data_IF_430468764591
#
_entry.id   IF_430468764591
#
_cell.length_a   1.000
_cell.length_b   1.000
_cell.length_c   1.000
_cell.angle_alpha   90.00
_cell.angle_beta   90.00
_cell.angle_gamma   90.00
#
_symmetry.space_group_name_H-M   'P 1'
#
loop_
_entity.id
_entity.type
_entity.pdbx_description
1 polymer ?
#
# COMPACT_ATOMS: atom_id res chain seq x y z
N UNK A 1 3.18 -18.12 4.49
CA UNK A 1 3.42 -16.84 5.12
C UNK A 1 3.48 -17.56 6.28
N UNK A 2 4.36 -17.09 7.31
CA UNK A 2 4.51 -17.58 8.53
C UNK A 2 4.11 -16.61 9.59
N UNK A 3 3.18 -16.78 10.50
CA UNK A 3 2.92 -16.09 11.46
C UNK A 3 3.65 -15.62 12.96
N UNK A 4 3.72 -14.75 13.31
CA UNK A 4 4.29 -14.49 14.86
C UNK A 4 3.57 -15.22 16.17
N UNK A 5 2.35 -15.35 15.75
CA UNK A 5 1.77 -16.18 16.95
C UNK A 5 2.43 -17.50 17.52
N UNK A 6 2.32 -17.34 18.45
CA UNK A 6 2.97 -18.35 19.23
C UNK A 6 4.53 -18.55 19.14
N UNK A 7 5.62 -17.56 18.40
CA UNK A 7 6.76 -17.96 18.41
C UNK A 7 7.85 -17.04 19.92
N UNK A 8 8.35 -18.02 20.25
CA UNK A 8 9.11 -17.26 21.56
C UNK A 8 10.31 -16.13 21.78
N UNK A 9 9.56 -15.25 22.18
CA UNK A 9 10.00 -13.75 21.67
C UNK A 9 11.05 -13.69 23.02
N UNK A 10 11.02 -13.99 24.10
CA UNK A 10 12.02 -14.34 25.21
C UNK A 10 13.28 -13.89 25.18
N UNK A 11 13.95 -12.59 25.58
CA UNK A 11 15.07 -12.28 24.85
C UNK A 11 15.38 -11.99 23.67
N UNK A 12 14.85 -12.30 22.59
CA UNK A 12 14.98 -11.99 21.23
C UNK A 12 15.15 -11.00 20.85
N UNK A 13 16.68 -10.41 19.98
CA UNK A 13 15.86 -9.43 19.23
C UNK A 13 15.27 -9.30 18.15
N UNK A 14 14.23 -8.61 17.89
CA UNK A 14 13.60 -8.29 16.55
C UNK A 14 13.90 -7.09 15.85
N UNK A 15 14.15 -7.17 14.47
CA UNK A 15 14.49 -6.19 13.69
C UNK A 15 12.73 -6.32 13.16
N UNK A 16 12.07 -4.89 13.35
CA UNK A 16 10.62 -4.80 13.20
C UNK A 16 10.18 -4.01 11.90
N UNK A 17 9.74 -4.45 10.74
CA UNK A 17 9.58 -3.36 9.56
C UNK A 17 7.88 -3.18 9.17
N UNK A 18 7.83 -1.86 9.89
CA UNK A 18 6.14 -1.46 9.81
C UNK A 18 5.72 -0.30 8.78
N UNK A 19 4.73 -0.12 8.15
CA UNK A 19 4.70 0.65 7.30
C UNK A 19 4.00 2.05 8.43
N UNK A 20 5.16 3.06 8.89
CA UNK A 20 4.60 4.01 9.49
C UNK A 20 4.61 5.47 8.60
N UNK A 21 4.57 5.17 7.39
CA UNK A 21 5.03 6.55 6.47
C UNK A 21 3.64 7.41 6.27
N UNK A 22 3.39 8.43 7.35
CA UNK A 22 2.28 9.43 7.45
C UNK A 22 2.30 11.10 6.68
N UNK A 23 1.22 11.08 6.20
CA UNK A 23 1.06 12.42 6.09
C UNK A 23 1.62 13.64 6.72
N UNK A 24 2.44 14.50 6.48
CA UNK A 24 2.85 15.42 7.01
C UNK A 24 2.14 17.02 6.72
N UNK A 25 1.87 17.71 7.90
CA UNK A 25 1.50 19.08 7.41
C UNK A 25 2.87 19.65 6.42
N UNK A 26 2.90 20.45 5.49
CA UNK A 26 3.64 20.81 4.05
C UNK A 26 4.50 21.86 4.97
N UNK A 27 4.10 22.89 6.22
CA UNK A 27 5.01 23.78 7.27
C UNK A 27 5.80 23.13 8.23
N UNK A 28 4.93 22.96 9.07
CA UNK A 28 5.18 22.55 10.35
C UNK A 28 5.58 20.98 10.53
N UNK A 29 5.36 20.13 9.31
CA UNK A 29 6.13 18.39 9.35
C UNK A 29 5.22 18.24 10.32
N UNK A 30 4.51 18.15 10.84
CA UNK A 30 3.69 17.13 12.12
C UNK A 30 2.52 16.17 11.18
N UNK A 31 2.53 14.93 11.74
CA UNK A 31 1.60 14.67 11.66
C UNK A 31 0.25 14.55 11.22
N UNK A 32 -0.33 14.68 10.31
CA UNK A 32 -1.92 14.91 10.40
C UNK A 32 -2.60 14.24 10.05
N UNK A 33 -2.03 12.62 9.92
CA UNK A 33 -2.96 11.28 10.10
C UNK A 33 -2.09 10.49 10.58
N UNK A 34 -2.43 9.67 11.79
CA UNK A 34 -1.30 8.76 12.05
C UNK A 34 -1.89 7.56 12.65
N UNK A 35 -3.03 7.09 11.42
CA UNK A 35 -3.40 6.25 11.36
C UNK A 35 -2.44 4.53 11.64
N UNK A 36 -1.20 4.84 10.65
CA UNK A 36 -0.55 4.08 10.43
C UNK A 36 0.31 3.71 11.31
N UNK A 37 0.65 4.67 12.24
CA UNK A 37 1.13 4.71 13.35
C UNK A 37 0.13 3.95 14.84
N UNK A 38 -0.76 4.05 14.57
CA UNK A 38 -1.85 3.07 15.30
C UNK A 38 -2.08 1.95 15.14
N UNK A 39 -2.45 1.59 13.90
CA UNK A 39 -1.94 -0.12 13.22
C UNK A 39 -0.76 -0.47 13.63
N UNK A 40 0.24 -0.05 14.03
CA UNK A 40 1.60 -1.20 14.01
C UNK A 40 1.43 -1.13 15.73
N UNK A 41 0.84 -0.63 16.76
CA UNK A 41 1.08 -0.77 18.12
C UNK A 41 0.66 -2.26 18.35
N UNK A 42 0.21 -2.54 18.24
CA UNK A 42 -0.25 -4.09 18.47
C UNK A 42 0.92 -4.91 18.06
N UNK A 43 1.52 -4.78 17.29
CA UNK A 43 2.55 -6.01 16.17
C UNK A 43 3.89 -5.39 18.15
N UNK A 44 4.10 -4.28 18.46
CA UNK A 44 4.96 -3.58 18.89
C UNK A 44 4.82 -4.37 20.47
N UNK A 45 3.47 -3.88 20.67
CA UNK A 45 3.08 -4.91 22.41
C UNK A 45 2.96 -5.97 22.46
N UNK A 46 2.46 -6.69 21.37
CA UNK A 46 2.71 -8.31 21.19
C UNK A 46 4.37 -8.81 21.36
N UNK A 47 5.32 -7.92 20.98
CA UNK A 47 6.93 -8.36 20.64
C UNK A 47 7.49 -7.96 22.34
N UNK A 48 6.88 -6.71 22.71
CA UNK A 48 7.31 -6.41 24.08
C UNK A 48 6.91 -7.51 25.03
N UNK A 49 5.66 -7.52 25.16
CA UNK A 49 4.67 -8.70 26.06
C UNK A 49 5.55 -10.13 25.97
N UNK A 50 5.78 -10.68 24.91
CA UNK A 50 6.85 -11.62 24.91
C UNK A 50 7.99 -11.55 24.86
N UNK A 51 8.65 -9.97 25.74
CA UNK A 51 10.36 -10.34 26.39
C UNK A 51 11.06 -9.78 25.10
N UNK A 52 10.76 -9.39 23.96
CA UNK A 52 11.74 -9.21 23.11
C UNK A 52 12.38 -7.56 23.37
N UNK A 53 12.93 -7.53 22.74
CA UNK A 53 13.72 -5.71 22.56
C UNK A 53 14.05 -5.53 20.72
N UNK A 54 13.61 -4.41 20.60
CA UNK A 54 12.66 -3.64 19.22
C UNK A 54 13.55 -3.00 18.51
N UNK A 55 14.00 -3.34 17.31
CA UNK A 55 14.71 -2.07 16.80
C UNK A 55 13.82 -2.29 15.07
N UNK A 56 13.44 -0.92 15.21
CA UNK A 56 12.25 -0.51 14.06
C UNK A 56 13.05 0.33 12.85
N UNK A 57 12.86 -0.35 11.96
CA UNK A 57 12.96 0.26 10.28
C UNK A 57 11.83 0.50 9.48
N UNK A 58 12.16 1.64 9.47
CA UNK A 58 10.41 2.38 8.43
C UNK A 58 11.05 3.43 7.79
N UNK A 59 10.28 3.84 6.87
CA UNK A 59 10.49 4.86 6.02
C UNK A 59 9.59 5.89 5.89
N UNK A 60 9.46 7.00 5.62
CA UNK A 60 8.71 8.43 5.53
C UNK A 60 9.23 8.87 3.87
N UNK A 61 8.69 9.12 3.70
CA UNK A 61 8.11 10.12 2.02
C UNK A 61 9.61 9.14 1.10
N UNK A 62 9.83 9.96 0.20
CA UNK A 62 10.56 9.54 -1.47
C UNK A 62 11.64 10.16 -1.58
N UNK A 63 12.50 10.20 -2.12
CA UNK A 63 13.83 11.33 -2.84
C UNK A 63 12.75 12.07 -4.24
N UNK A 64 11.52 11.30 -4.47
CA UNK A 64 10.42 12.43 -5.72
C UNK A 64 9.75 12.57 -4.52
N UNK A 65 9.38 12.84 -3.54
CA UNK A 65 8.43 13.37 -2.94
C UNK A 65 9.54 13.87 -1.17
N UNK A 66 10.74 15.00 -1.80
CA UNK A 66 11.38 15.31 -0.75
C UNK A 66 10.69 16.08 0.13
N UNK A 67 9.78 16.52 -0.39
CA UNK A 67 9.46 17.50 1.07
C UNK A 67 8.41 16.74 2.08
N UNK A 68 8.23 15.09 1.90
CA UNK A 68 7.94 14.15 3.33
C UNK A 68 8.78 13.78 3.51
N UNK A 69 10.39 13.71 2.98
CA UNK A 69 11.67 13.13 3.01
C UNK A 69 12.09 13.91 4.31
N UNK A 70 11.50 13.33 5.99
CA UNK A 70 12.39 13.65 6.98
C UNK A 70 12.82 13.21 8.10
N UNK A 71 13.43 13.00 8.76
CA UNK A 71 13.06 11.98 10.20
C UNK A 71 12.21 11.13 10.45
N UNK A 72 12.48 10.46 11.89
CA UNK A 72 11.60 9.51 12.57
C UNK A 72 11.50 9.81 13.98
N UNK A 73 11.79 10.79 14.07
CA UNK A 73 11.47 11.66 15.53
C UNK A 73 10.57 11.42 15.89
N UNK A 74 9.38 12.38 15.31
CA UNK A 74 8.38 12.35 15.27
C UNK A 74 7.45 11.21 15.44
N UNK A 75 8.04 10.61 14.67
CA UNK A 75 6.88 8.60 14.61
C UNK A 75 7.61 8.07 16.45
N UNK A 76 8.72 8.16 16.62
CA UNK A 76 8.88 7.61 17.82
C UNK A 76 8.45 8.65 19.19
N UNK A 77 8.51 9.84 18.66
CA UNK A 77 7.10 10.57 20.03
C UNK A 77 5.72 9.60 19.71
N UNK A 78 5.12 10.45 19.12
CA UNK A 78 3.71 9.24 18.70
C UNK A 78 3.26 8.04 19.13
N UNK A 79 4.85 6.88 18.43
CA UNK A 79 4.59 5.41 18.84
C UNK A 79 4.52 5.24 20.88
N UNK A 80 5.39 6.42 21.38
CA UNK A 80 5.48 6.48 22.68
C UNK A 80 4.41 6.58 23.51
N UNK A 81 4.00 7.83 22.86
CA UNK A 81 2.69 8.11 23.34
C UNK A 81 1.15 7.28 23.45
N UNK A 82 1.45 6.11 22.43
CA UNK A 82 0.19 5.43 22.48
C UNK A 82 0.53 3.79 23.00
N UNK A 83 2.06 4.13 23.19
CA UNK A 83 2.39 2.65 23.87
C UNK A 83 2.44 2.53 25.53
N UNK A 84 2.36 4.46 25.93
CA UNK A 84 3.08 4.67 27.28
C UNK A 84 4.42 4.12 27.75
N UNK A 85 5.36 3.88 26.83
CA UNK A 85 6.36 3.32 27.13
C UNK A 85 7.05 3.90 26.16
N UNK A 86 8.95 4.38 26.62
CA UNK A 86 9.38 5.01 26.18
C UNK A 86 10.39 4.17 24.47
N UNK A 87 10.05 5.14 23.85
CA UNK A 87 10.75 5.12 21.96
C UNK A 87 11.99 5.57 22.10
N UNK A 88 12.88 5.03 21.77
CA UNK A 88 14.28 6.26 21.37
C UNK A 88 14.09 6.49 19.56
N UNK A 89 14.58 6.78 19.38
CA UNK A 89 14.92 7.47 18.14
C UNK A 89 16.50 8.18 17.97
N UNK A 90 17.19 7.43 16.81
CA UNK A 90 18.81 7.41 16.61
C UNK A 90 18.74 7.92 15.33
N UNK A 91 19.70 8.95 14.95
CA UNK A 91 19.52 9.29 13.36
C UNK A 91 20.26 8.63 12.69
N UNK A 92 20.29 7.54 12.76
CA UNK A 92 21.91 6.41 11.79
C UNK A 92 20.57 5.00 11.88
N UNK A 93 20.31 4.98 10.14
CA UNK A 93 19.58 3.78 9.84
C UNK A 93 20.33 2.70 9.80
N UNK A 94 21.87 2.47 9.65
CA UNK A 94 22.28 1.10 9.55
C UNK A 94 24.31 1.75 10.13
N UNK A 95 24.61 2.35 10.40
CA UNK A 95 25.96 2.71 10.49
C UNK A 95 27.14 2.55 12.04
N UNK A 96 27.44 3.11 12.25
CA UNK A 96 28.15 2.38 13.49
C UNK A 96 27.62 2.72 14.89
N UNK A 97 26.48 3.99 14.93
CA UNK A 97 25.88 4.51 15.97
C UNK A 97 24.46 3.44 16.15
N UNK A 98 24.26 3.17 14.81
CA UNK A 98 22.91 1.64 14.97
C UNK A 98 23.54 0.79 15.16
N UNK A 99 24.43 0.25 14.61
CA UNK A 99 24.95 -0.84 15.18
C UNK A 99 25.49 -0.71 16.22
N UNK A 100 25.98 -0.03 17.38
CA UNK A 100 26.26 0.39 18.52
C UNK A 100 25.29 0.18 19.30
N UNK A 101 24.04 0.64 18.99
CA UNK A 101 22.72 0.96 20.11
C UNK A 101 22.17 -0.46 20.07
N UNK A 102 22.01 -1.26 18.46
CA UNK A 102 21.20 -2.74 18.57
C UNK A 102 21.82 -3.28 19.50
N UNK A 103 23.21 -3.70 19.29
CA UNK A 103 24.14 -4.17 20.06
C UNK A 103 23.67 -4.49 21.46
N UNK A 104 23.49 -3.11 22.02
CA UNK A 104 23.45 -2.53 23.34
C UNK A 104 21.72 -2.61 23.86
N UNK A 105 21.03 -3.12 23.03
CA UNK A 105 19.60 -3.19 23.21
C UNK A 105 19.23 -4.52 24.22
N UNK A 106 18.28 -3.91 24.84
CA UNK A 106 17.54 -4.90 26.51
C UNK A 106 16.45 -5.27 26.13
N UNK A 107 16.08 -6.41 26.89
CA UNK A 107 14.49 -6.91 26.66
C UNK A 107 13.50 -5.55 27.03
N UNK A 108 12.63 -5.77 26.27
CA UNK A 108 11.50 -4.38 26.93
C UNK A 108 12.26 -3.27 26.04
N UNK A 109 13.59 -2.46 25.50
CA UNK A 109 13.69 -1.18 24.98
C UNK A 109 12.78 -1.48 23.50
N UNK A 110 13.09 -0.15 23.24
CA UNK A 110 12.65 0.05 21.44
C UNK A 110 13.42 0.69 21.09
N UNK A 111 14.02 0.82 19.94
CA UNK A 111 14.96 2.05 18.75
C UNK A 111 14.13 1.88 18.16
N UNK A 112 13.96 3.00 17.33
CA UNK A 112 13.43 3.60 15.87
C UNK A 112 14.85 3.76 15.31
N UNK A 113 15.26 3.16 14.48
CA UNK A 113 16.71 3.79 13.46
C UNK A 113 15.98 4.95 12.65
N UNK A 114 17.09 5.41 11.83
CA UNK A 114 16.78 6.29 10.61
C UNK A 114 16.02 6.48 9.39
N UNK A 115 15.54 7.15 8.79
CA UNK A 115 14.62 6.78 7.63
C UNK A 115 15.56 5.86 6.36
N UNK A 116 14.76 4.86 6.49
CA UNK A 116 15.16 3.89 5.07
C UNK A 116 15.40 4.45 3.68
N UNK A 117 14.65 6.08 3.55
CA UNK A 117 14.96 6.31 2.36
C UNK A 117 16.32 7.26 2.16
N UNK A 118 17.05 7.31 3.53
CA UNK A 118 18.41 8.07 3.58
C UNK A 118 18.97 7.00 2.62
N UNK A 119 19.29 5.93 2.96
CA UNK A 119 20.08 4.77 2.10
C UNK A 119 19.49 4.95 0.55
N UNK A 120 20.40 4.78 -0.61
CA UNK A 120 19.93 4.65 -1.77
C UNK A 120 19.72 3.23 -2.15
N UNK A 121 19.53 2.37 -1.89
CA UNK A 121 19.14 1.23 -2.31
C UNK A 121 17.78 0.87 -1.69
N UNK A 122 17.62 1.88 -0.76
CA UNK A 122 15.78 1.95 -0.29
C UNK A 122 14.83 2.87 -0.95
N UNK A 123 15.51 3.75 -2.11
CA UNK A 123 14.76 4.48 -2.74
C UNK A 123 14.02 4.32 -4.37
N UNK A 124 13.06 4.52 -4.60
CA UNK A 124 12.12 3.64 -5.87
C UNK A 124 12.82 4.06 -6.47
N UNK A 125 13.71 5.28 -7.03
CA UNK A 125 14.13 5.28 -7.92
C UNK A 125 15.64 4.29 -8.56
N UNK A 126 16.12 3.48 -7.09
CA UNK A 126 17.31 2.82 -7.27
C UNK A 126 16.38 1.00 -7.51
N UNK A 127 15.23 1.06 -6.99
CA UNK A 127 14.39 -0.15 -7.34
C UNK A 127 13.86 0.02 -8.80
N UNK A 128 13.67 0.58 -9.35
CA UNK A 128 13.29 0.62 -10.64
C UNK A 128 14.08 0.34 -11.55
N UNK A 129 15.47 0.96 -11.06
CA UNK A 129 16.98 1.25 -12.61
C UNK A 129 17.83 -0.06 -12.07
N UNK A 130 18.01 -0.07 -11.06
CA UNK A 130 18.79 -1.60 -10.89
C UNK A 130 18.69 -2.53 -10.71
N UNK A 131 17.19 -3.26 -10.26
CA UNK A 131 16.27 -4.22 -10.00
C UNK A 131 16.90 -5.35 -10.12
N UNK A 132 17.84 -5.71 -8.78
CA UNK A 132 18.15 -6.98 -7.74
C UNK A 132 17.15 -7.93 -7.11
N UNK A 133 17.98 -9.21 -7.21
CA UNK A 133 16.82 -9.88 -6.85
C UNK A 133 17.03 -10.32 -5.00
N UNK A 134 16.33 -10.61 -4.37
CA UNK A 134 16.77 -10.55 -2.71
C UNK A 134 17.80 -11.42 -2.14
N UNK A 135 18.49 -12.29 -3.00
CA UNK A 135 19.86 -12.89 -2.69
C UNK A 135 21.04 -11.33 -2.87
N UNK A 136 20.66 -10.94 -4.11
CA UNK A 136 21.40 -9.99 -4.25
C UNK A 136 21.81 -8.80 -2.87
N UNK A 137 20.20 -8.25 -2.87
CA UNK A 137 20.65 -7.20 -2.25
C UNK A 137 20.49 -7.89 -0.48
N UNK A 138 21.10 -8.90 -0.08
CA UNK A 138 21.69 -9.45 0.91
C UNK A 138 23.16 -8.90 1.03
N UNK A 139 23.51 -8.38 0.36
CA UNK A 139 25.15 -8.05 0.05
C UNK A 139 24.85 -6.29 0.20
N UNK A 140 23.87 -5.30 0.05
CA UNK A 140 23.73 -4.45 0.94
C UNK A 140 24.24 -3.97 1.92
N UNK A 141 24.79 -2.71 2.25
CA UNK A 141 25.80 -2.18 3.35
C UNK A 141 24.49 -2.23 4.61
N UNK A 142 23.05 -1.82 4.23
CA UNK A 142 21.99 -2.09 5.42
C UNK A 142 21.73 -3.24 6.14
N UNK A 143 21.40 -4.60 5.08
CA UNK A 143 21.38 -5.66 5.64
C UNK A 143 22.77 -6.34 6.24
N UNK A 144 23.67 -5.70 5.42
CA UNK A 144 25.16 -6.79 6.31
C UNK A 144 25.44 -6.42 7.02
N UNK A 145 24.87 -4.99 7.71
CA UNK A 145 25.31 -4.28 9.02
C UNK A 145 23.80 -4.59 10.33
N UNK A 146 23.17 -4.62 9.71
CA UNK A 146 21.83 -5.20 10.70
C UNK A 146 21.23 -6.47 10.73
N UNK A 147 21.78 -7.70 10.21
CA UNK A 147 21.12 -8.71 10.23
C UNK A 147 21.64 -9.79 10.87
N UNK A 148 23.25 -9.56 11.33
CA UNK A 148 23.75 -10.03 11.88
C UNK A 148 23.39 -9.91 13.74
N UNK A 149 23.04 -8.95 13.57
CA UNK A 149 22.19 -8.48 15.17
C UNK A 149 21.09 -8.91 15.48
N UNK A 150 20.39 -9.39 15.07
CA UNK A 150 19.19 -9.74 15.03
C UNK A 150 18.84 -11.31 15.21
N UNK A 151 17.75 -11.63 15.91
CA UNK A 151 17.44 -13.19 16.03
C UNK A 151 15.89 -13.38 14.89
N UNK A 152 15.13 -12.44 14.64
CA UNK A 152 14.11 -12.64 13.69
C UNK A 152 14.02 -11.30 13.14
N UNK A 153 13.39 -11.67 11.55
CA UNK A 153 12.89 -10.37 11.15
C UNK A 153 11.45 -10.18 11.45
N UNK A 154 10.57 -9.70 11.46
CA UNK A 154 9.00 -9.14 11.37
C UNK A 154 8.64 -8.24 10.33
N UNK A 155 7.97 -8.39 9.17
CA UNK A 155 7.45 -7.26 8.56
C UNK A 155 6.26 -7.40 8.94
N UNK A 156 5.74 -6.15 8.97
CA UNK A 156 3.95 -5.35 9.32
C UNK A 156 3.82 -4.35 7.94
N UNK A 157 4.66 -4.33 6.94
CA UNK A 157 4.44 -3.08 6.19
C UNK A 157 3.75 -3.49 4.99
N UNK A 158 2.16 -4.66 4.77
CA UNK A 158 1.71 -4.80 3.66
C UNK A 158 1.41 -3.87 2.70
N UNK A 159 1.35 -2.80 2.85
CA UNK A 159 1.12 -1.30 2.23
C UNK A 159 3.08 -1.46 0.84
N UNK A 160 3.89 -1.40 1.31
CA UNK A 160 5.08 -1.52 1.19
C UNK A 160 5.03 -3.15 0.30
N UNK A 161 4.57 -4.14 0.34
CA UNK A 161 4.99 -5.97 0.12
C UNK A 161 4.99 -5.47 -1.37
N UNK A 162 5.02 -4.95 -2.06
CA UNK A 162 5.00 -4.89 -3.86
C UNK A 162 6.45 -3.99 -4.21
N UNK A 163 7.40 -3.41 -2.83
CA UNK A 163 8.37 -3.34 -3.52
C UNK A 163 9.21 -4.04 -3.31
N UNK A 164 10.67 -3.57 -4.06
CA UNK A 164 11.72 -4.93 -4.22
C UNK A 164 12.87 -4.01 -3.19
N UNK A 165 12.64 -3.36 -2.40
CA UNK A 165 13.78 -2.88 -1.43
C UNK A 165 14.42 -4.02 -0.66
N UNK A 166 15.24 -3.99 -0.23
CA UNK A 166 16.72 -4.58 0.80
C UNK A 166 15.82 -4.70 2.17
N UNK A 167 15.21 -3.52 2.89
CA UNK A 167 14.19 -3.55 3.81
C UNK A 167 12.97 -4.84 3.69
N UNK A 168 12.57 -5.09 2.72
CA UNK A 168 10.81 -5.56 2.63
C UNK A 168 11.48 -7.43 1.68
N UNK A 169 13.13 -7.33 1.18
CA UNK A 169 13.34 -8.50 0.28
C UNK A 169 13.96 -9.36 0.73
N UNK A 170 14.79 -8.83 1.73
CA UNK A 170 16.87 -9.07 1.59
C UNK A 170 16.69 -9.62 3.31
N UNK A 171 16.36 -9.45 4.45
CA UNK A 171 16.25 -9.77 5.68
C UNK A 171 15.81 -11.60 5.93
N UNK A 172 15.03 -11.80 5.26
CA UNK A 172 14.45 -13.12 5.23
C UNK A 172 14.99 -14.05 4.64
N UNK A 173 15.91 -14.10 3.92
CA UNK A 173 17.19 -14.78 2.94
C UNK A 173 17.75 -14.86 3.97
N UNK A 174 18.09 -14.30 5.67
CA UNK A 174 19.21 -14.52 6.14
C UNK A 174 18.67 -14.68 7.67
N UNK A 175 17.69 -14.39 7.82
CA UNK A 175 16.66 -14.53 9.81
C UNK A 175 15.62 -15.53 9.11
N UNK A 176 15.57 -15.98 10.18
CA UNK A 176 13.75 -16.45 10.42
C UNK A 176 12.86 -15.51 10.55
N UNK A 177 11.75 -15.45 9.82
CA UNK A 177 10.90 -14.07 9.16
C UNK A 177 9.65 -14.51 9.55
N UNK A 178 8.92 -13.46 10.02
CA UNK A 178 7.28 -13.43 10.51
C UNK A 178 6.95 -12.45 9.70
N UNK A 179 5.43 -12.80 9.59
CA UNK A 179 4.58 -11.83 9.23
C UNK A 179 3.85 -11.11 10.61
N UNK A 180 3.47 -10.22 10.85
CA UNK A 180 3.11 -9.46 11.83
C UNK A 180 1.61 -9.25 11.85
N UNK A 181 0.76 -9.05 12.62
CA UNK A 181 -0.99 -9.10 12.67
C UNK A 181 -1.61 -9.00 11.75
N UNK A 182 -1.17 -7.63 11.39
CA UNK A 182 -1.56 -6.55 10.26
C UNK A 182 -1.21 -7.32 8.60
N UNK A 183 -0.24 -7.80 8.79
CA UNK A 183 0.43 -8.22 7.32
C UNK A 183 -0.24 -9.61 6.95
N UNK A 184 -0.37 -10.71 8.01
CA UNK A 184 -0.81 -12.11 8.27
C UNK A 184 -2.64 -11.62 7.62
N UNK A 185 -3.40 -10.80 8.38
CA UNK A 185 -4.70 -10.46 7.80
C UNK A 185 -4.81 -10.49 6.69
N UNK A 186 -4.07 -9.45 6.10
CA UNK A 186 -4.24 -8.98 4.70
C UNK A 186 -3.68 -10.28 3.83
N UNK A 187 -3.01 -11.20 4.20
CA UNK A 187 -2.10 -11.70 3.35
C UNK A 187 -3.92 -13.05 3.25
N UNK A 188 -3.69 -13.48 4.39
CA UNK A 188 -5.20 -14.81 4.31
C UNK A 188 -6.31 -14.04 3.88
N UNK A 189 -7.01 -12.65 3.87
CA UNK A 189 -7.92 -12.75 3.35
C UNK A 189 -7.96 -12.62 1.94
N UNK A 190 -6.71 -11.75 1.24
CA UNK A 190 -6.48 -12.12 -0.24
C UNK A 190 -6.15 -13.68 -0.46
N UNK A 191 -5.38 -14.51 0.41
CA UNK A 191 -5.60 -15.56 -0.11
C UNK A 191 -6.67 -16.71 -0.24
N UNK A 192 -7.48 -16.06 0.76
CA UNK A 192 -9.06 -16.27 0.85
C UNK A 192 -9.83 -16.08 -0.95
N UNK A 193 -9.81 -15.34 -1.24
CA UNK A 193 -10.66 -14.70 -2.31
C UNK A 193 -9.73 -15.15 -3.44
N UNK A 194 -8.10 -15.34 -3.64
CA UNK A 194 -7.38 -16.12 -4.72
C UNK A 194 -7.28 -17.49 -4.72
N UNK A 195 -8.04 -18.04 -3.73
CA UNK A 195 -7.65 -19.86 -3.67
C UNK A 195 -9.22 -20.27 -3.50
N UNK A 196 -10.44 -19.79 -3.54
CA UNK A 196 -11.60 -19.66 -3.33
C UNK A 196 -12.66 -19.24 -2.30
N UNK A 197 -12.55 -18.09 -3.13
CA UNK A 197 -13.78 -16.31 -3.05
C UNK A 197 -14.75 -17.57 -2.50
N UNK A 198 -15.90 -16.54 -1.85
CA UNK A 198 -17.00 -17.32 -1.59
C UNK A 198 -17.88 -16.37 -2.75
N UNK A 199 -19.14 -17.48 -3.00
CA UNK A 199 -19.72 -16.74 -4.44
C UNK A 199 -21.00 -15.75 -4.08
N UNK A 200 -21.89 -15.24 -4.45
CA UNK A 200 -20.85 -14.66 -5.59
C UNK A 200 -19.69 -13.35 -4.82
N UNK A 201 -18.82 -13.56 -5.67
CA UNK A 201 -17.18 -12.67 -5.61
C UNK A 201 -17.60 -11.47 -6.86
N UNK A 202 -17.81 -10.31 -6.31
CA UNK A 202 -18.15 -9.10 -6.76
C UNK A 202 -17.60 -8.20 -6.57
N UNK A 203 -16.15 -7.68 -7.58
CA UNK A 203 -15.38 -6.47 -7.51
C UNK A 203 -15.53 -5.19 -7.68
N UNK A 204 -15.65 -4.07 -7.13
CA UNK A 204 -15.92 -3.02 -7.18
C UNK A 204 -14.23 -2.52 -7.61
N UNK A 205 -14.33 -1.50 -9.14
CA UNK A 205 -13.04 -1.04 -9.56
C UNK A 205 -13.69 0.11 -10.18
N UNK A 206 -12.57 1.19 -9.39
CA UNK A 206 -12.69 2.78 -9.53
C UNK A 206 -11.52 3.34 -9.05
N UNK A 207 -12.05 4.83 -9.00
CA UNK A 207 -10.34 5.54 -8.75
C UNK A 207 -9.75 6.05 -9.82
N UNK A 208 -8.18 6.71 -9.87
CA UNK A 208 -7.53 7.64 -10.82
C UNK A 208 -6.40 6.38 -11.41
N UNK A 209 -6.27 5.45 -10.20
CA UNK A 209 -5.10 4.72 -11.01
C UNK A 209 -5.43 3.32 -11.84
N UNK A 210 -6.01 3.42 -12.56
CA UNK A 210 -6.70 2.36 -13.49
C UNK A 210 -5.75 1.48 -13.97
N UNK A 211 -4.33 1.49 -14.01
CA UNK A 211 -3.40 0.25 -13.85
C UNK A 211 -3.40 -0.71 -13.33
N UNK A 212 -4.00 -0.49 -11.65
CA UNK A 212 -3.94 -1.61 -10.94
C UNK A 212 -4.97 -1.91 -11.29
N UNK A 213 -6.34 -1.48 -11.25
CA UNK A 213 -7.88 -2.11 -11.96
C UNK A 213 -7.91 -2.84 -13.16
N UNK A 214 -7.17 -2.41 -13.97
CA UNK A 214 -6.57 -3.45 -15.23
C UNK A 214 -6.01 -4.30 -14.81
N UNK A 215 -5.18 -4.41 -13.90
CA UNK A 215 -3.77 -5.49 -14.03
C UNK A 215 -4.98 -6.30 -13.27
N UNK A 216 -6.05 -6.17 -12.24
CA UNK A 216 -6.58 -6.99 -11.68
C UNK A 216 -7.77 -7.59 -12.36
N UNK A 217 -8.59 -6.99 -13.38
CA UNK A 217 -9.90 -7.06 -13.91
C UNK A 217 -9.37 -8.67 -14.77
N UNK A 218 -8.08 -8.35 -15.24
CA UNK A 218 -7.69 -9.64 -16.79
C UNK A 218 -7.67 -10.83 -15.84
N UNK A 219 -6.66 -11.43 -15.05
CA UNK A 219 -6.82 -12.58 -13.89
C UNK A 219 -8.38 -12.79 -13.35
N UNK A 220 -8.94 -12.46 -12.75
CA UNK A 220 -10.18 -12.43 -12.11
C UNK A 220 -11.18 -12.94 -12.98
N UNK A 221 -11.34 -12.50 -14.33
CA UNK A 221 -12.44 -12.83 -15.21
C UNK A 221 -11.97 -13.86 -15.79
N UNK A 222 -10.58 -14.29 -16.44
CA UNK A 222 -9.72 -15.53 -16.90
C UNK A 222 -9.98 -16.83 -16.20
N UNK A 223 -9.66 -16.33 -14.82
CA UNK A 223 -9.61 -17.56 -13.80
C UNK A 223 -11.01 -18.27 -13.42
N UNK A 224 -11.84 -16.98 -13.60
CA UNK A 224 -13.63 -17.42 -12.96
C UNK A 224 -13.76 -16.83 -11.26
N UNK A 225 -12.95 -16.05 -11.01
CA UNK A 225 -12.77 -15.70 -9.92
C UNK A 225 -13.92 -14.79 -9.47
N UNK A 226 -14.51 -13.85 -10.41
CA UNK A 226 -15.12 -12.57 -10.24
C UNK A 226 -16.30 -13.20 -11.06
N UNK A 227 -17.84 -13.39 -10.31
CA UNK A 227 -18.87 -13.05 -10.72
C UNK A 227 -19.31 -11.99 -11.31
N UNK A 228 -19.40 -10.69 -10.65
CA UNK A 228 -19.41 -9.33 -11.25
C UNK A 228 -18.53 -8.33 -10.55
N UNK A 229 -18.40 -7.73 -11.69
CA UNK A 229 -17.06 -6.47 -11.85
C UNK A 229 -17.97 -4.70 -11.80
N UNK A 230 -17.95 -4.24 -11.03
CA UNK A 230 -18.68 -3.06 -11.12
C UNK A 230 -17.67 -1.78 -11.36
N UNK A 231 -17.69 -0.95 -12.07
CA UNK A 231 -16.90 -0.21 -12.89
C UNK A 231 -17.39 1.33 -11.81
N UNK A 232 -16.33 2.13 -11.88
CA UNK A 232 -16.56 3.61 -11.28
C UNK A 232 -15.51 4.27 -11.51
N UNK A 233 -15.57 5.59 -11.45
CA UNK A 233 -14.87 6.68 -11.47
C UNK A 233 -13.73 6.81 -12.88
N UNK A 234 -12.43 6.61 -12.92
CA UNK A 234 -12.19 6.93 -14.08
C UNK A 234 -11.96 5.66 -14.73
N UNK A 235 -11.88 4.24 -14.58
CA UNK A 235 -11.99 3.26 -14.57
C UNK A 235 -13.47 2.72 -15.59
N UNK A 236 -14.76 2.81 -14.89
CA UNK A 236 -15.88 3.39 -15.47
C UNK A 236 -16.42 4.22 -16.80
N UNK A 237 -15.45 5.62 -16.84
CA UNK A 237 -15.40 6.01 -17.88
C UNK A 237 -14.64 5.93 -19.24
N UNK A 238 -13.56 4.91 -18.72
CA UNK A 238 -13.00 4.25 -19.90
C UNK A 238 -13.69 2.83 -20.53
N UNK A 239 -14.67 2.35 -19.46
CA UNK A 239 -15.54 1.05 -20.06
C UNK A 239 -16.64 2.05 -21.03
N UNK A 240 -17.70 2.86 -20.43
CA UNK A 240 -18.38 3.76 -20.91
C UNK A 240 -17.74 4.02 -22.74
N UNK A 241 -16.65 4.80 -22.50
CA UNK A 241 -15.92 4.98 -24.40
C UNK A 241 -15.87 3.82 -24.92
N UNK A 242 -15.06 2.58 -24.58
CA UNK A 242 -14.99 1.10 -24.81
C UNK A 242 -16.79 0.97 -25.41
N UNK A 243 -17.37 1.04 -24.77
CA UNK A 243 -19.19 1.38 -25.20
C UNK A 243 -19.73 1.88 -26.44
N UNK A 244 -19.04 2.64 -26.47
CA UNK A 244 -19.23 3.52 -27.76
C UNK A 244 -19.81 4.74 -27.06
N UNK A 245 -19.72 5.02 -25.77
CA UNK A 245 -20.56 6.60 -24.94
C UNK A 245 -19.66 7.58 -25.47
N UNK A 246 -20.75 8.52 -25.59
CA UNK A 246 -19.68 10.01 -26.34
C UNK A 246 -19.37 10.48 -24.48
N UNK A 247 -18.21 10.61 -23.82
CA UNK A 247 -17.78 11.14 -22.63
C UNK A 247 -17.33 12.85 -22.85
N UNK A 248 -17.21 13.26 -23.64
CA UNK A 248 -17.11 14.97 -24.52
C UNK A 248 -15.95 14.67 -24.38
N UNK A 249 -15.17 15.82 -25.00
CA UNK A 249 -13.72 16.06 -25.58
C UNK A 249 -13.13 16.58 -24.23
N UNK A 250 -13.73 17.34 -23.38
CA UNK A 250 -12.92 17.53 -21.83
C UNK A 250 -12.22 16.26 -20.89
N UNK A 251 -13.20 15.04 -21.00
CA UNK A 251 -12.91 13.79 -20.18
C UNK A 251 -12.24 13.24 -21.43
N UNK A 252 -11.81 13.14 -22.84
CA UNK A 252 -11.00 12.39 -23.33
C UNK A 252 -9.73 13.11 -23.10
N UNK A 253 -9.45 14.42 -23.60
CA UNK A 253 -8.29 15.43 -22.90
C UNK A 253 -7.85 14.96 -21.74
N UNK A 254 -8.37 14.96 -20.41
CA UNK A 254 -7.95 14.47 -19.60
C UNK A 254 -7.49 12.82 -19.45
N UNK A 255 -8.40 12.14 -20.11
CA UNK A 255 -7.67 10.72 -20.06
C UNK A 255 -6.51 10.56 -20.86
N UNK A 256 -6.16 11.04 -22.11
CA UNK A 256 -5.11 11.64 -22.69
C UNK A 256 -4.06 11.88 -21.99
N UNK A 257 -4.20 13.23 -21.24
CA UNK A 257 -2.97 13.82 -20.72
C UNK A 257 -2.26 12.51 -19.50
N UNK A 258 -3.62 11.88 -19.14
CA UNK A 258 -2.52 10.84 -17.99
C UNK A 258 -2.48 9.56 -19.08
N UNK A 259 -2.19 9.45 -20.38
CA UNK A 259 -1.98 8.25 -20.81
C UNK A 259 -2.80 6.92 -20.87
N UNK A 260 -4.36 7.16 -20.48
CA UNK A 260 -5.36 6.15 -19.74
C UNK A 260 -6.07 5.53 -21.13
N UNK A 261 -5.84 6.14 -22.33
CA UNK A 261 -6.68 5.65 -23.67
C UNK A 261 -6.46 4.32 -24.14
N UNK A 262 -5.35 3.98 -23.39
CA UNK A 262 -4.56 2.61 -23.86
C UNK A 262 -5.63 1.36 -23.65
N UNK A 263 -6.21 1.82 -22.30
CA UNK A 263 -7.14 0.80 -21.75
C UNK A 263 -8.41 0.39 -22.60
N UNK A 264 -8.51 1.00 -23.66
CA UNK A 264 -10.10 1.14 -23.99
C UNK A 264 -10.26 0.45 -25.14
N UNK A 265 -8.74 -0.35 -25.63
CA UNK A 265 -8.88 -1.62 -26.40
C UNK A 265 -9.02 -2.70 -25.78
N UNK A 266 -8.54 -2.95 -24.88
CA UNK A 266 -8.65 -3.76 -23.57
C UNK A 266 -9.82 -4.15 -22.98
N UNK A 267 -10.52 -2.74 -22.80
CA UNK A 267 -12.22 -2.80 -22.26
C UNK A 267 -13.15 -3.36 -23.43
N UNK A 268 -13.35 -2.89 -24.52
CA UNK A 268 -14.13 -3.35 -25.50
C UNK A 268 -13.48 -5.06 -25.70
N UNK A 269 -12.57 -5.43 -25.67
CA UNK A 269 -12.29 -6.83 -25.28
C UNK A 269 -13.19 -7.43 -24.33
N UNK A 270 -13.05 -6.87 -23.48
CA UNK A 270 -13.39 -7.36 -21.78
C UNK A 270 -15.07 -7.71 -21.60
N UNK A 271 -15.73 -6.46 -22.49
CA UNK A 271 -16.85 -5.92 -22.71
C UNK A 271 -17.82 -7.21 -23.96
N UNK A 272 -16.70 -7.15 -24.88
CA UNK A 272 -17.38 -8.38 -25.66
C UNK A 272 -17.04 -10.08 -25.13
N UNK A 273 -16.29 -10.24 -24.35
CA UNK A 273 -16.12 -11.75 -23.95
C UNK A 273 -16.75 -12.05 -22.89
N UNK A 274 -17.10 -11.02 -21.35
CA UNK A 274 -17.60 -10.73 -20.59
C UNK A 274 -18.90 -9.94 -20.19
N UNK A 275 -20.00 -9.91 -21.20
CA UNK A 275 -20.95 -8.95 -20.99
C UNK A 275 -21.53 -9.07 -20.11
N UNK A 276 -21.62 -10.44 -19.51
CA UNK A 276 -22.69 -10.50 -18.08
C UNK A 276 -21.86 -10.45 -16.76
N UNK A 277 -20.44 -10.22 -16.73
CA UNK A 277 -19.99 -10.26 -15.98
C UNK A 277 -19.83 -8.83 -15.71
N UNK A 278 -19.64 -7.68 -16.71
CA UNK A 278 -19.07 -6.20 -16.26
C UNK A 278 -19.91 -5.53 -16.53
N UNK A 279 -20.30 -4.66 -14.83
CA UNK A 279 -21.93 -3.53 -15.06
C UNK A 279 -20.81 -2.06 -14.78
N UNK A 280 -21.13 -1.51 -16.06
CA UNK A 280 -20.92 -0.27 -16.37
C UNK A 280 -22.01 0.75 -15.54
N UNK A 281 -21.35 2.13 -15.43
CA UNK A 281 -22.03 3.25 -14.69
C UNK A 281 -23.64 3.92 -15.61
N UNK A 282 -24.71 4.32 -14.94
CA UNK A 282 -26.09 4.12 -15.91
C UNK A 282 -25.94 5.92 -15.68
N UNK A 283 -25.33 5.86 -14.12
CA UNK A 283 -25.35 7.87 -14.34
C UNK A 283 -24.30 7.87 -13.88
N UNK A 284 -23.51 9.48 -13.60
CA UNK A 284 -22.18 9.97 -13.21
C UNK A 284 -22.51 11.07 -12.70
N UNK A 285 -21.60 11.59 -11.96
CA UNK A 285 -21.78 12.62 -11.02
C UNK A 285 -20.36 13.80 -11.90
N UNK A 286 -21.09 14.65 -11.89
CA UNK A 286 -20.36 16.23 -12.24
C UNK A 286 -20.60 17.34 -10.66
N UNK A 287 -19.32 18.25 -11.03
CA UNK A 287 -19.53 19.77 -10.62
C UNK A 287 -19.81 20.57 -11.25
N UNK A 288 -21.20 21.10 -10.53
CA UNK A 288 -21.62 22.91 -11.35
C UNK A 288 -21.85 23.45 -10.31
N UNK A 289 -20.92 24.61 -10.05
CA UNK A 289 -21.64 25.84 -9.49
C UNK A 289 -20.87 25.11 -7.77
N UNK A 290 -20.04 24.37 -7.71
CA UNK A 290 -19.50 23.78 -6.70
C UNK A 290 -20.81 22.78 -5.94
N UNK A 291 -21.40 22.06 -6.67
CA UNK A 291 -22.50 21.60 -6.29
C UNK A 291 -22.37 20.08 -7.59
N UNK A 292 -22.42 19.14 -6.37
CA UNK A 292 -22.30 17.91 -7.22
C UNK A 292 -24.05 18.17 -7.79
N UNK A 293 -23.83 17.25 -8.99
CA UNK A 293 -25.18 17.06 -10.04
C UNK A 293 -24.75 16.04 -10.62
N UNK A 294 -25.80 15.39 -10.81
CA UNK A 294 -26.00 13.88 -11.28
C UNK A 294 -26.77 13.56 -12.65
N UNK A 295 -26.09 13.17 -13.50
CA UNK A 295 -27.03 13.34 -15.27
C UNK A 295 -26.71 11.56 -15.24
N UNK A 296 -27.88 11.32 -16.38
CA UNK A 296 -27.69 9.99 -16.81
C UNK A 296 -26.64 9.87 -17.77
N UNK A 297 -26.61 8.71 -17.96
CA UNK A 297 -25.03 8.74 -19.55
C UNK A 297 -25.84 9.13 -20.65
N UNK A 298 -27.28 9.21 -20.96
CA UNK A 298 -27.68 9.33 -22.08
C UNK A 298 -27.74 11.04 -22.82
N UNK A 299 -27.70 12.07 -21.42
CA UNK A 299 -27.57 12.91 -21.35
C UNK A 299 -26.40 13.80 -21.88
N UNK A 300 -25.35 12.64 -21.67
CA UNK A 300 -23.72 12.82 -22.04
C UNK A 300 -23.62 13.43 -23.65
N UNK A 301 -22.60 14.04 -24.61
CA UNK A 301 -21.77 14.66 -23.51
C UNK A 301 -21.89 16.07 -22.63
N UNK A 302 -21.75 16.34 -21.57
CA UNK A 302 -21.47 17.47 -21.38
C UNK A 302 -20.22 18.07 -21.23
N UNK A 303 -20.11 19.23 -21.08
CA UNK A 303 -18.28 20.34 -21.64
C UNK A 303 -18.05 20.07 -20.09
N UNK A 304 -17.69 19.33 -19.20
CA UNK A 304 -17.06 19.05 -18.09
C UNK A 304 -16.67 17.89 -17.94
N UNK A 305 -15.76 17.72 -16.67
CA UNK A 305 -15.44 16.51 -16.27
C UNK A 305 -16.28 15.39 -15.23
N UNK A 306 -16.42 14.48 -15.43
CA UNK A 306 -17.17 13.24 -14.55
C UNK A 306 -16.24 12.75 -13.27
N UNK A 307 -16.58 12.94 -12.60
CA UNK A 307 -15.53 13.01 -11.24
C UNK A 307 -16.03 11.20 -10.17
N UNK A 308 -17.45 10.94 -10.85
CA UNK A 308 -18.17 9.61 -9.80
C UNK A 308 -19.36 9.26 -10.29
N UNK A 309 -19.65 8.22 -9.93
CA UNK A 309 -20.74 7.57 -10.31
C UNK A 309 -22.56 7.95 -9.81
N UNK A 310 -23.63 8.61 -10.37
CA UNK A 310 -24.73 9.01 -9.72
C UNK A 310 -25.06 7.83 -8.88
N UNK A 311 -26.52 8.37 -8.43
CA UNK A 311 -27.35 7.16 -7.54
C UNK A 311 -28.06 6.11 -7.86
N UNK A 312 -28.42 6.66 -9.43
CA UNK A 312 -29.08 5.66 -10.11
C UNK A 312 -28.21 4.04 -9.91
N UNK A 313 -26.92 4.42 -10.42
CA UNK A 313 -25.29 3.65 -10.47
C UNK A 313 -25.58 2.89 -9.12
N UNK A 314 -25.48 3.64 -7.96
CA UNK A 314 -25.01 3.11 -6.56
C UNK A 314 -26.44 2.55 -6.03
N UNK A 315 -27.26 2.54 -6.73
CA UNK A 315 -28.93 1.74 -6.18
C UNK A 315 -28.83 0.40 -7.35
N UNK A 316 -28.48 0.48 -8.62
CA UNK A 316 -27.98 -0.60 -9.52
C UNK A 316 -27.14 -1.67 -9.09
N UNK A 317 -26.09 -1.10 -8.81
CA UNK A 317 -24.21 -1.81 -7.95
C UNK A 317 -24.97 -2.54 -6.70
N UNK A 318 -25.93 -1.88 -5.73
CA UNK A 318 -26.78 -2.56 -4.61
C UNK A 318 -27.00 -3.92 -4.86
N UNK A 319 -27.59 -4.06 -5.75
CA UNK A 319 -29.23 -4.99 -6.18
C UNK A 319 -27.81 -6.67 -6.45
N UNK A 320 -26.78 -6.60 -6.55
CA UNK A 320 -25.71 -7.21 -7.24
C UNK A 320 -25.16 -7.85 -5.75
#
# INVERSE_FOLDING_TARGET
MLSLEGVDLRGKKVLLRPDINSPLDPQSKEIVNDERIVKTIPVIQMLLKGGASVAIIAHQGDTLDYQNLTDLSKHAQKISEYLDHPVEYLDDVCGPAAVQRVKALKPGEIVILGNLRYLTEEVSTFERDVKLDAAAYTKTWEVRNLAPLFDLYVNEAFSAAHRNSPSMVAFQELLPTYAGPLLFQEYEALSKILHGAQKPAVFVLGGAKISDAFGMMKPVLENGTADKILTSGVTGLVMLIAAGINVGEKTVRFLKDKDLLGFVEDSKEYLKNYPDKIMMPVDVAIEENGKRVEIDIDEMPKDTLYLDIGAKTVAAYREV
#
